data_IF_570729198833
#
_entry.id   IF_570729198833
#
_cell.length_a   1.000
_cell.length_b   1.000
_cell.length_c   1.000
_cell.angle_alpha   90.00
_cell.angle_beta   90.00
_cell.angle_gamma   90.00
#
_symmetry.space_group_name_H-M   'P 1'
#
loop_
_entity.id
_entity.type
_entity.pdbx_description
1 polymer ?
#
# COMPACT_ATOMS: atom_id res chain seq x y z
N UNK A 1 10.47 -35.74 -7.22
CA UNK A 1 11.14 -34.72 -8.12
C UNK A 1 10.24 -33.90 -8.77
N UNK A 2 10.73 -32.45 -8.49
CA UNK A 2 9.98 -31.13 -9.13
C UNK A 2 9.91 -30.71 -10.17
N UNK A 3 9.97 -31.59 -11.18
CA UNK A 3 10.59 -31.22 -12.43
C UNK A 3 9.71 -29.95 -13.42
N UNK A 4 8.05 -30.27 -12.55
CA UNK A 4 6.82 -29.80 -13.67
C UNK A 4 6.77 -28.32 -13.23
N UNK A 5 7.00 -27.95 -12.00
CA UNK A 5 7.20 -26.32 -11.67
C UNK A 5 7.53 -25.56 -12.55
N UNK A 6 9.49 -26.30 -12.41
CA UNK A 6 10.64 -25.79 -13.23
C UNK A 6 10.37 -25.49 -14.80
N UNK A 7 9.38 -26.28 -15.51
CA UNK A 7 9.65 -26.32 -16.61
C UNK A 7 8.68 -25.68 -16.88
N UNK A 8 7.31 -25.19 -16.49
CA UNK A 8 6.53 -24.39 -16.70
C UNK A 8 6.86 -22.88 -16.59
N UNK A 9 8.01 -22.57 -15.52
CA UNK A 9 8.71 -21.52 -15.38
C UNK A 9 9.55 -20.84 -16.74
N UNK A 10 10.15 -22.20 -16.87
CA UNK A 10 11.48 -21.81 -17.74
C UNK A 10 10.40 -21.36 -19.54
N UNK A 11 9.57 -22.23 -19.85
CA UNK A 11 8.51 -22.03 -20.97
C UNK A 11 8.36 -20.35 -20.72
N UNK A 12 7.63 -19.94 -19.95
CA UNK A 12 7.23 -18.86 -19.63
C UNK A 12 8.52 -17.63 -19.88
N UNK A 13 9.56 -18.03 -18.96
CA UNK A 13 10.72 -16.54 -18.59
C UNK A 13 11.83 -17.06 -19.59
N UNK A 14 12.04 -18.37 -19.74
CA UNK A 14 13.60 -18.94 -20.31
C UNK A 14 14.48 -19.67 -19.47
N UNK A 15 15.33 -19.88 -19.72
CA UNK A 15 16.38 -20.64 -18.91
C UNK A 15 17.48 -19.60 -18.11
N UNK A 16 17.80 -19.44 -17.13
CA UNK A 16 18.96 -19.20 -16.37
C UNK A 16 18.46 -18.43 -15.19
N UNK A 17 17.42 -18.53 -14.71
CA UNK A 17 17.16 -17.94 -13.54
C UNK A 17 17.89 -18.86 -12.57
N UNK A 18 17.79 -18.72 -11.49
CA UNK A 18 18.53 -19.76 -9.90
C UNK A 18 17.44 -20.18 -8.98
N UNK A 19 16.52 -20.32 -9.65
CA UNK A 19 15.41 -21.08 -8.88
C UNK A 19 15.76 -22.42 -9.17
N UNK A 20 15.47 -23.03 -7.96
CA UNK A 20 15.17 -24.34 -7.83
C UNK A 20 14.17 -24.88 -7.89
N UNK A 21 13.58 -24.61 -6.85
CA UNK A 21 12.22 -25.41 -6.33
C UNK A 21 10.81 -23.75 -6.94
N UNK A 22 10.42 -24.86 -7.64
CA UNK A 22 8.94 -23.25 -8.62
C UNK A 22 7.71 -24.85 -8.22
N UNK A 23 6.85 -24.26 -7.76
CA UNK A 23 5.16 -25.16 -7.35
C UNK A 23 4.67 -25.00 -8.51
N UNK A 24 4.34 -26.04 -8.91
CA UNK A 24 3.53 -26.45 -10.52
C UNK A 24 2.31 -25.70 -10.07
N UNK A 25 1.72 -25.05 -11.10
CA UNK A 25 0.85 -24.55 -11.53
C UNK A 25 -0.67 -24.96 -11.24
N UNK A 26 -0.80 -26.17 -11.72
CA UNK A 26 -1.87 -27.07 -11.91
C UNK A 26 -2.19 -26.93 -9.80
N UNK A 27 -0.94 -27.45 -9.03
CA UNK A 27 -0.99 -27.36 -7.57
C UNK A 27 -1.90 -26.05 -6.72
N UNK A 28 -1.15 -24.94 -7.54
CA UNK A 28 -1.63 -23.84 -7.09
C UNK A 28 -2.75 -23.25 -7.37
N UNK A 29 -3.23 -23.89 -8.63
CA UNK A 29 -4.94 -23.22 -9.11
C UNK A 29 -5.67 -24.47 -8.54
N UNK A 30 -5.70 -25.73 -8.27
CA UNK A 30 -6.17 -26.29 -7.24
C UNK A 30 -6.92 -25.58 -5.98
N UNK A 31 -5.62 -25.13 -5.19
CA UNK A 31 -5.84 -24.15 -3.87
C UNK A 31 -6.48 -23.55 -3.75
N UNK A 32 -6.48 -22.57 -4.96
CA UNK A 32 -6.79 -21.38 -5.25
C UNK A 32 -8.39 -21.13 -5.23
N UNK A 33 -8.87 -22.13 -6.19
CA UNK A 33 -10.39 -22.73 -6.53
C UNK A 33 -11.13 -23.27 -5.45
N UNK A 34 -10.03 -24.31 -4.38
CA UNK A 34 -10.99 -24.76 -3.11
C UNK A 34 -11.07 -23.10 -1.89
N UNK A 35 -10.23 -22.85 -1.93
CA UNK A 35 -10.38 -21.50 -0.79
C UNK A 35 -10.51 -20.13 -1.34
N UNK A 36 -10.42 -19.79 -2.34
CA UNK A 36 -10.84 -18.43 -2.93
C UNK A 36 -12.42 -18.60 -3.64
N UNK A 37 -12.90 -17.84 -3.16
CA UNK A 37 -14.23 -17.17 -3.69
C UNK A 37 -14.01 -16.83 -5.24
N UNK A 38 -14.84 -16.51 -6.34
CA UNK A 38 -14.61 -16.32 -7.42
C UNK A 38 -14.26 -14.83 -8.11
N UNK A 39 -14.40 -13.82 -6.47
CA UNK A 39 -14.56 -12.41 -6.73
C UNK A 39 -13.28 -12.12 -5.79
N UNK A 40 -12.71 -13.24 -4.77
CA UNK A 40 -11.68 -13.24 -3.59
C UNK A 40 -10.27 -12.23 -4.38
N UNK A 41 -9.51 -12.15 -3.38
CA UNK A 41 -8.03 -11.24 -3.39
C UNK A 41 -7.10 -12.95 -2.75
N UNK A 42 -6.03 -13.56 -3.33
CA UNK A 42 -5.11 -14.25 -2.78
C UNK A 42 -3.80 -13.62 -2.74
N UNK A 43 -3.57 -13.61 -1.35
CA UNK A 43 -2.09 -12.99 -0.75
C UNK A 43 -1.18 -13.70 -0.65
N UNK A 44 -0.31 -13.42 -1.56
CA UNK A 44 1.04 -14.70 -1.30
C UNK A 44 2.20 -13.63 -1.02
N UNK A 45 2.81 -13.85 0.39
CA UNK A 45 4.03 -13.24 1.32
C UNK A 45 4.84 -13.19 0.73
N UNK A 46 5.28 -14.34 0.04
CA UNK A 46 6.61 -14.89 -0.14
C UNK A 46 6.16 -15.58 -2.02
N UNK A 47 6.13 -14.72 -2.77
CA UNK A 47 5.80 -14.76 -4.31
C UNK A 47 6.74 -15.57 -5.00
N UNK A 48 8.12 -15.28 -4.37
CA UNK A 48 8.75 -16.35 -5.06
C UNK A 48 9.22 -16.05 -6.74
N UNK A 49 9.00 -16.74 -8.12
CA UNK A 49 8.66 -16.84 -9.29
C UNK A 49 7.60 -16.81 -9.99
N UNK A 50 6.22 -16.43 -8.63
CA UNK A 50 5.18 -16.03 -9.37
C UNK A 50 4.54 -16.47 -9.47
N UNK A 51 4.34 -18.26 -9.18
CA UNK A 51 2.97 -19.16 -9.51
C UNK A 51 1.87 -18.64 -9.63
N UNK A 52 1.45 -18.34 -8.00
CA UNK A 52 0.40 -17.68 -7.28
C UNK A 52 -0.51 -17.02 -8.06
N UNK A 53 0.55 -15.56 -8.38
CA UNK A 53 0.09 -15.13 -9.93
C UNK A 53 -0.87 -15.47 -10.87
N UNK A 54 0.31 -16.30 -11.82
CA UNK A 54 0.41 -16.68 -12.81
C UNK A 54 -1.00 -17.93 -12.85
N UNK A 55 -1.21 -18.75 -11.40
CA UNK A 55 -2.34 -19.63 -11.12
C UNK A 55 -3.40 -19.06 -11.26
N UNK A 56 -3.82 -17.86 -10.05
CA UNK A 56 -4.99 -16.81 -10.53
C UNK A 56 -5.29 -16.82 -11.53
N UNK A 57 -4.46 -15.80 -12.53
CA UNK A 57 -5.12 -15.63 -14.00
C UNK A 57 -5.41 -16.81 -14.81
N UNK A 58 -4.82 -17.62 -14.40
CA UNK A 58 -5.04 -19.15 -14.95
C UNK A 58 -6.85 -19.53 -14.93
N UNK A 59 -6.71 -19.94 -13.75
CA UNK A 59 -8.62 -19.81 -12.89
C UNK A 59 -9.07 -18.79 -13.26
N UNK A 60 -8.80 -17.57 -13.49
CA UNK A 60 -9.87 -16.51 -14.14
C UNK A 60 -10.03 -16.81 -15.53
N UNK A 61 -9.06 -16.95 -16.38
CA UNK A 61 -9.29 -17.47 -17.83
C UNK A 61 -10.17 -18.56 -18.13
N UNK A 62 -9.68 -19.45 -17.31
CA UNK A 62 -10.51 -20.64 -17.62
C UNK A 62 -12.18 -21.14 -16.82
N UNK A 63 -12.73 -20.13 -15.81
CA UNK A 63 -13.80 -19.99 -15.10
C UNK A 63 -14.29 -19.03 -15.38
N UNK A 64 -14.11 -17.74 -16.13
CA UNK A 64 -14.49 -16.64 -15.99
C UNK A 64 -15.13 -15.81 -15.05
N UNK A 65 -13.56 -16.30 -14.25
CA UNK A 65 -14.10 -14.88 -13.08
C UNK A 65 -12.83 -14.32 -12.41
N UNK A 66 -13.28 -13.47 -11.39
CA UNK A 66 -12.42 -12.45 -11.12
C UNK A 66 -11.87 -12.13 -9.72
N UNK A 67 -11.10 -13.25 -9.59
CA UNK A 67 -10.08 -13.21 -8.47
C UNK A 67 -8.97 -11.94 -8.82
N UNK A 68 -8.62 -11.74 -7.66
CA UNK A 68 -7.12 -10.39 -7.62
C UNK A 68 -6.13 -11.57 -6.83
N UNK A 69 -4.85 -10.72 -7.08
CA UNK A 69 -4.11 -11.62 -6.17
C UNK A 69 -3.11 -9.87 -6.13
N UNK A 70 -2.37 -10.52 -4.47
CA UNK A 70 -1.16 -9.54 -3.98
C UNK A 70 -0.13 -10.36 -3.55
N UNK A 71 0.83 -9.97 -4.80
CA UNK A 71 2.13 -11.09 -4.59
C UNK A 71 3.17 -9.66 -3.90
N UNK A 72 4.23 -10.34 -2.46
CA UNK A 72 4.79 -9.52 -1.71
C UNK A 72 5.96 -10.54 -1.97
N UNK A 73 7.08 -9.92 -2.16
CA UNK A 73 8.50 -10.26 -2.67
C UNK A 73 9.63 -9.31 -2.32
N UNK A 74 10.65 -9.63 -0.97
CA UNK A 74 11.79 -9.63 -0.50
C UNK A 74 12.92 -9.30 -1.72
N UNK A 75 12.98 -8.30 -2.39
CA UNK A 75 14.12 -8.31 -2.71
C UNK A 75 15.47 -7.52 -2.28
N UNK A 76 16.78 -8.22 -2.20
CA UNK A 76 17.68 -7.45 -1.71
C UNK A 76 19.07 -6.45 -2.96
N UNK A 77 18.84 -5.17 -3.18
CA UNK A 77 19.58 -4.09 -4.16
C UNK A 77 21.33 -4.11 -3.52
N UNK A 78 21.10 -4.47 -2.69
CA UNK A 78 23.05 -4.46 -2.47
C UNK A 78 23.44 -5.68 -2.65
N UNK A 79 22.49 -7.11 -2.75
CA UNK A 79 23.10 -7.94 -3.12
C UNK A 79 22.85 -8.20 -4.50
N UNK A 80 22.39 -7.17 -5.32
CA UNK A 80 21.49 -7.52 -6.50
C UNK A 80 20.72 -8.17 -7.22
N UNK A 81 19.99 -8.50 -5.84
CA UNK A 81 18.43 -9.34 -5.90
C UNK A 81 17.40 -8.75 -6.52
N UNK A 82 17.19 -8.37 -7.55
CA UNK A 82 15.99 -7.34 -8.41
C UNK A 82 14.86 -8.76 -8.80
N UNK A 83 15.13 -9.96 -8.60
CA UNK A 83 14.20 -11.25 -8.88
C UNK A 83 12.94 -10.76 -9.20
N UNK A 84 12.23 -10.16 -8.15
CA UNK A 84 11.04 -9.39 -7.88
C UNK A 84 10.08 -8.82 -9.29
N UNK A 85 11.31 -8.06 -9.91
CA UNK A 85 10.82 -7.21 -10.70
C UNK A 85 11.39 -8.00 -12.27
N UNK A 86 12.51 -8.95 -12.41
CA UNK A 86 12.81 -9.17 -13.44
C UNK A 86 12.78 -10.73 -13.78
N UNK A 87 12.08 -11.19 -13.10
CA UNK A 87 11.39 -12.61 -13.06
C UNK A 87 10.10 -12.81 -12.65
N UNK A 88 9.80 -12.35 -11.41
CA UNK A 88 8.06 -12.45 -11.05
C UNK A 88 7.67 -11.61 -11.50
N UNK A 89 7.73 -10.31 -11.74
CA UNK A 89 6.64 -9.33 -12.67
C UNK A 89 7.09 -9.74 -14.27
N UNK A 90 8.14 -10.42 -14.80
CA UNK A 90 8.24 -10.85 -16.18
C UNK A 90 7.17 -11.60 -16.49
N UNK A 91 7.38 -12.64 -15.85
CA UNK A 91 6.71 -14.39 -15.73
C UNK A 91 4.67 -13.58 -16.02
N UNK A 92 4.47 -12.84 -14.73
CA UNK A 92 3.27 -12.00 -14.89
C UNK A 92 2.69 -11.47 -15.77
N UNK A 93 3.22 -10.84 -16.18
CA UNK A 93 3.21 -10.18 -17.86
C UNK A 93 3.49 -11.09 -19.07
N UNK A 94 4.17 -11.70 -19.20
CA UNK A 94 4.45 -12.80 -20.02
C UNK A 94 3.07 -13.63 -20.49
N UNK A 95 2.56 -14.45 -18.93
CA UNK A 95 0.97 -14.90 -19.22
C UNK A 95 -0.12 -13.67 -19.15
N UNK A 96 -0.06 -12.77 -18.99
CA UNK A 96 -0.79 -11.82 -19.29
C UNK A 96 -0.74 -11.44 -21.01
N UNK A 97 -0.08 -11.01 -21.61
CA UNK A 97 0.21 -11.30 -23.05
C UNK A 97 0.43 -12.47 -23.79
N UNK A 98 0.72 -13.56 -23.24
CA UNK A 98 0.81 -14.46 -24.10
C UNK A 98 2.49 -14.86 -24.70
N UNK A 99 2.92 -13.78 -24.65
CA UNK A 99 4.57 -13.45 -25.00
C UNK A 99 5.46 -14.46 -24.64
N UNK A 100 4.95 -15.61 -24.48
CA UNK A 100 6.37 -17.00 -23.42
C UNK A 100 7.90 -16.74 -24.58
N UNK A 101 8.41 -17.01 -23.80
CA UNK A 101 10.30 -17.62 -23.88
C UNK A 101 10.06 -18.78 -24.74
N UNK A 102 9.19 -19.83 -24.63
CA UNK A 102 9.25 -20.80 -25.42
C UNK A 102 8.17 -20.69 -26.41
N UNK A 103 7.84 -19.58 -26.82
CA UNK A 103 6.72 -19.94 -27.96
C UNK A 103 5.33 -18.72 -27.80
N UNK A 104 4.92 -18.16 -28.74
CA UNK A 104 3.38 -17.56 -28.26
C UNK A 104 2.93 -18.37 -27.65
N UNK A 105 1.66 -17.95 -26.80
CA UNK A 105 0.63 -18.86 -26.40
C UNK A 105 -0.43 -18.12 -25.68
N UNK A 106 -2.04 -18.63 -25.70
CA UNK A 106 -2.85 -17.54 -25.34
C UNK A 106 -2.76 -17.07 -24.41
N UNK A 107 -2.65 -15.22 -24.69
CA UNK A 107 -3.06 -14.89 -23.30
C UNK A 107 -4.15 -14.88 -22.37
N UNK A 108 -3.57 -15.00 -20.95
CA UNK A 108 -4.61 -15.13 -20.32
C UNK A 108 -5.63 -13.85 -19.70
N UNK A 109 -5.11 -13.14 -20.59
CA UNK A 109 -5.80 -11.60 -19.77
C UNK A 109 -5.66 -10.86 -18.51
N UNK A 110 -6.08 -10.04 -18.81
CA UNK A 110 -5.86 -8.73 -17.10
C UNK A 110 -4.90 -7.82 -17.05
N UNK A 111 -4.66 -7.82 -16.19
CA UNK A 111 -3.37 -6.74 -15.52
C UNK A 111 -2.84 -6.64 -14.25
N UNK A 112 -1.83 -6.43 -14.24
CA UNK A 112 -1.47 -6.19 -13.00
C UNK A 112 -0.33 -4.51 -12.22
N UNK A 113 -0.63 -4.18 -11.26
CA UNK A 113 0.82 -3.07 -11.45
C UNK A 113 1.74 -3.22 -10.37
N UNK A 114 3.07 -2.96 -10.91
CA UNK A 114 4.23 -3.41 -9.77
C UNK A 114 3.87 -2.33 -8.79
N UNK A 115 4.90 -2.40 -7.48
CA UNK A 115 4.98 -1.49 -6.39
C UNK A 115 6.71 -1.63 -5.87
N UNK A 116 7.21 -0.93 -6.05
CA UNK A 116 8.55 -0.98 -5.29
C UNK A 116 8.14 -0.14 -3.91
N UNK A 117 8.57 -0.81 -2.69
CA UNK A 117 8.55 -0.21 -1.40
C UNK A 117 9.53 -0.02 -1.36
N UNK A 118 10.05 1.28 -0.95
CA UNK A 118 11.33 1.79 -0.58
C UNK A 118 11.48 2.30 1.10
N UNK A 119 12.67 1.97 1.55
CA UNK A 119 12.51 2.50 3.05
C UNK A 119 13.09 4.16 2.67
N UNK A 120 12.08 4.86 2.91
CA UNK A 120 12.72 6.33 3.31
C UNK A 120 12.44 6.60 4.74
N UNK A 121 13.71 7.60 4.85
CA UNK A 121 13.76 8.13 6.58
C UNK A 121 12.66 9.28 6.63
N UNK A 122 11.58 9.70 7.19
CA UNK A 122 10.38 10.34 6.91
C UNK A 122 10.57 11.25 8.21
N UNK A 123 11.25 12.31 8.49
CA UNK A 123 11.25 13.25 9.37
C UNK A 123 10.13 14.17 8.74
N UNK A 124 9.81 15.40 9.78
CA UNK A 124 9.01 16.49 9.86
C UNK A 124 8.75 17.12 8.64
N UNK A 125 10.07 17.33 7.77
CA UNK A 125 10.27 18.04 6.32
C UNK A 125 9.79 17.31 5.43
N UNK A 126 9.92 15.89 5.25
CA UNK A 126 9.38 14.83 4.36
C UNK A 126 8.18 15.12 4.24
N UNK A 127 7.53 14.77 5.59
CA UNK A 127 6.07 15.32 5.85
C UNK A 127 5.85 16.56 5.23
N UNK A 128 6.41 17.68 5.70
CA UNK A 128 5.78 19.16 5.60
C UNK A 128 5.56 19.30 3.60
N UNK A 129 6.72 18.27 3.00
CA UNK A 129 6.86 18.41 1.50
C UNK A 129 5.63 17.81 1.01
N UNK A 130 4.73 17.03 1.48
CA UNK A 130 3.45 16.12 0.60
C UNK A 130 3.03 16.95 0.05
N UNK A 131 2.58 16.38 -0.92
CA UNK A 131 1.09 17.11 -1.49
C UNK A 131 0.11 16.73 -0.86
N UNK A 132 -0.87 17.39 -1.24
CA UNK A 132 -2.54 17.13 -0.11
C UNK A 132 -2.82 15.20 -0.69
N UNK A 133 -3.23 15.04 -1.94
CA UNK A 133 -2.69 13.47 -1.73
C UNK A 133 -2.43 12.61 -0.91
N UNK A 134 -1.30 12.85 -1.06
CA UNK A 134 -0.13 12.04 -0.43
C UNK A 134 -0.43 12.18 0.94
N UNK A 135 -0.65 13.39 1.58
CA UNK A 135 -0.85 13.77 2.94
C UNK A 135 -2.42 12.77 3.45
N UNK A 136 -3.68 12.86 2.78
CA UNK A 136 -5.01 12.08 2.78
C UNK A 136 -4.52 10.41 2.64
N UNK A 137 -3.39 9.68 1.62
CA UNK A 137 -3.15 8.56 1.26
C UNK A 137 -2.38 8.28 2.87
N UNK A 138 -1.94 8.68 3.27
CA UNK A 138 -0.80 8.69 4.86
C UNK A 138 -1.82 8.81 6.00
N UNK A 139 -2.63 9.54 5.92
CA UNK A 139 -3.76 9.85 7.01
C UNK A 139 -4.81 8.80 7.38
N UNK A 140 -5.40 8.25 5.88
CA UNK A 140 -6.30 7.52 5.79
C UNK A 140 -5.74 5.92 6.13
N UNK A 141 -4.05 5.25 5.98
CA UNK A 141 -3.24 4.50 6.72
C UNK A 141 -2.88 4.29 8.04
N UNK A 142 -3.02 5.66 8.58
CA UNK A 142 -2.40 5.80 9.91
C UNK A 142 -3.79 6.09 11.17
N UNK A 143 -4.62 6.69 10.49
CA UNK A 143 -5.46 7.01 11.30
C UNK A 143 -5.99 6.03 12.68
N UNK A 144 -5.93 6.54 13.91
CA UNK A 144 -5.93 5.62 14.97
C UNK A 144 -7.11 6.46 15.94
N UNK A 145 -8.64 5.68 15.81
CA UNK A 145 -9.33 5.39 16.97
C UNK A 145 -8.96 6.03 18.72
N UNK A 146 -8.65 7.12 19.04
CA UNK A 146 -8.12 7.51 20.69
C UNK A 146 -9.21 6.57 21.30
N UNK A 147 -10.64 7.12 21.20
CA UNK A 147 -11.81 6.82 21.90
C UNK A 147 -11.68 5.38 21.69
N UNK A 148 -12.01 4.56 21.23
CA UNK A 148 -12.75 3.09 20.56
C UNK A 148 -11.09 2.23 20.78
N UNK A 149 -9.59 2.76 21.20
CA UNK A 149 -8.44 2.14 21.00
C UNK A 149 -8.24 1.15 19.68
N UNK A 150 -8.64 1.83 18.78
CA UNK A 150 -8.78 0.80 17.34
C UNK A 150 -8.57 1.50 16.03
N UNK A 151 -7.86 0.85 15.02
CA UNK A 151 -8.23 1.16 13.71
C UNK A 151 -9.61 1.45 13.09
N UNK A 152 -9.90 2.44 12.60
CA UNK A 152 -11.44 2.60 12.34
C UNK A 152 -10.85 3.00 10.56
N UNK A 153 -11.94 2.19 10.12
CA UNK A 153 -12.15 2.41 9.08
C UNK A 153 -12.63 3.48 7.92
N UNK A 154 -12.07 4.14 7.47
CA UNK A 154 -12.09 5.17 6.71
C UNK A 154 -12.66 5.02 5.31
N UNK A 155 -13.91 5.59 4.68
CA UNK A 155 -14.16 5.78 3.41
C UNK A 155 -13.63 7.09 2.91
N UNK A 156 -12.58 6.88 2.16
CA UNK A 156 -11.98 7.95 1.25
C UNK A 156 -13.15 8.84 0.41
N UNK A 157 -13.60 9.74 -0.05
CA UNK A 157 -14.18 10.54 -0.65
C UNK A 157 -13.21 10.70 -2.24
N UNK A 158 -13.97 10.86 -3.36
CA UNK A 158 -13.56 11.08 -4.73
C UNK A 158 -13.10 12.63 -4.81
N UNK A 159 -11.74 12.87 -5.29
CA UNK A 159 -10.64 13.92 -5.48
C UNK A 159 -11.78 15.12 -6.04
N UNK A 160 -11.61 16.04 -5.69
CA UNK A 160 -12.83 17.55 -6.02
C UNK A 160 -14.05 17.31 -5.51
N UNK A 161 -14.28 16.07 -4.75
CA UNK A 161 -16.18 16.35 -4.13
C UNK A 161 -15.95 17.57 -3.53
N UNK A 162 -15.09 17.81 -2.51
CA UNK A 162 -15.26 18.78 -1.46
C UNK A 162 -13.42 19.30 -1.50
N UNK A 163 -13.41 20.72 -0.96
CA UNK A 163 -12.15 21.18 -0.82
C UNK A 163 -11.20 20.59 0.48
N UNK A 164 -12.26 20.41 2.05
CA UNK A 164 -11.20 20.26 3.32
C UNK A 164 -12.24 18.48 3.45
N UNK A 165 -13.19 18.27 3.40
CA UNK A 165 -13.50 16.88 3.83
C UNK A 165 -13.12 15.50 2.86
N UNK A 166 -12.16 14.80 3.67
CA UNK A 166 -11.52 13.43 2.66
C UNK A 166 -11.93 12.37 2.74
N UNK A 167 -12.53 11.84 4.15
CA UNK A 167 -13.02 10.81 4.55
C UNK A 167 -14.00 10.88 5.46
N UNK A 168 -14.96 9.83 5.58
CA UNK A 168 -16.09 9.66 6.50
C UNK A 168 -15.51 8.40 7.16
N UNK A 169 -15.96 7.88 8.36
CA UNK A 169 -16.57 6.48 9.13
C UNK A 169 -17.60 6.01 9.12
N UNK A 170 -17.74 5.18 9.50
CA UNK A 170 -18.95 3.93 10.10
C UNK A 170 -20.00 4.95 11.16
N UNK A 171 -19.45 5.55 11.63
CA UNK A 171 -20.34 6.59 12.43
C UNK A 171 -21.09 7.86 12.21
N UNK A 172 -20.50 8.21 10.11
CA UNK A 172 -20.89 9.31 9.75
C UNK A 172 -20.05 10.81 9.95
N UNK A 173 -19.30 10.39 10.73
CA UNK A 173 -18.14 11.59 10.96
C UNK A 173 -16.90 12.13 10.13
N UNK A 174 -17.02 13.52 10.06
CA UNK A 174 -15.99 13.85 9.01
C UNK A 174 -14.83 13.89 9.15
N UNK A 175 -13.72 13.47 8.43
CA UNK A 175 -12.16 13.81 8.27
C UNK A 175 -11.90 15.05 7.36
N UNK A 176 -11.34 15.84 7.97
CA UNK A 176 -11.66 17.30 7.04
C UNK A 176 -9.39 17.62 6.96
N UNK A 177 -9.15 17.70 5.99
CA UNK A 177 -7.71 18.30 5.86
C UNK A 177 -7.53 20.04 5.07
N UNK A 178 -6.75 20.57 5.85
CA UNK A 178 -6.42 21.80 6.05
C UNK A 178 -4.77 21.66 5.75
N UNK A 179 -4.82 21.90 4.63
CA UNK A 179 -3.42 21.06 3.68
C UNK A 179 -3.32 21.10 2.31
N UNK A 180 -2.84 22.41 1.52
CA UNK A 180 -2.35 22.26 0.57
C UNK A 180 -0.94 22.88 0.08
N UNK A 181 -0.01 21.75 0.22
CA UNK A 181 1.32 21.44 0.45
C UNK A 181 1.94 22.71 1.05
N UNK A 182 3.45 22.57 1.04
CA UNK A 182 4.25 23.14 2.49
C UNK A 182 4.24 24.96 2.58
N UNK A 183 4.11 25.05 1.09
CA UNK A 183 3.87 26.71 1.31
C UNK A 183 2.52 27.69 1.55
N UNK A 184 1.68 26.55 1.78
CA UNK A 184 0.07 27.29 2.35
C UNK A 184 -0.08 27.37 3.72
N UNK A 185 -0.56 28.31 4.25
CA UNK A 185 -1.21 28.17 5.64
C UNK A 185 -2.34 27.10 5.32
N UNK A 186 -1.64 26.07 6.81
CA UNK A 186 -2.31 25.30 7.09
C UNK A 186 -3.64 25.46 8.83
N UNK A 187 -4.00 26.35 8.30
CA UNK A 187 -4.40 26.78 9.90
C UNK A 187 -6.03 26.91 10.09
N UNK A 188 -6.43 26.12 11.22
CA UNK A 188 -7.71 26.30 11.56
C UNK A 188 -7.99 27.44 12.27
N UNK A 189 -8.91 28.41 11.50
CA UNK A 189 -9.63 29.65 12.14
C UNK A 189 -10.93 29.53 12.01
N UNK A 190 -11.72 30.74 12.33
CA UNK A 190 -13.09 30.72 11.87
C UNK A 190 -13.66 30.71 10.94
N UNK A 191 -12.71 30.95 10.05
CA UNK A 191 -13.29 31.05 8.17
C UNK A 191 -13.46 29.67 8.04
N UNK A 192 -12.18 28.95 7.65
CA UNK A 192 -12.01 27.63 7.65
C UNK A 192 -13.22 26.83 8.53
N UNK A 193 -13.00 26.69 9.55
CA UNK A 193 -14.21 26.13 10.38
C UNK A 193 -15.65 26.17 9.70
N UNK A 194 -16.17 27.54 9.54
CA UNK A 194 -17.16 27.83 9.00
C UNK A 194 -17.28 26.98 7.64
N UNK A 195 -16.16 27.06 6.46
CA UNK A 195 -16.29 26.18 5.70
C UNK A 195 -16.34 24.88 5.56
N UNK A 196 -15.58 24.41 7.04
CA UNK A 196 -15.77 23.03 7.08
C UNK A 196 -17.41 22.63 7.64
N UNK A 197 -18.01 23.70 8.11
CA UNK A 197 -19.48 23.22 8.67
C UNK A 197 -19.85 23.09 7.71
N UNK A 198 -19.74 24.09 6.29
CA UNK A 198 -20.80 23.98 5.30
C UNK A 198 -21.10 22.23 4.52
N UNK A 199 -19.39 22.36 4.27
CA UNK A 199 -19.27 20.81 3.44
C UNK A 199 -19.81 19.68 4.59
N UNK A 200 -19.66 20.04 5.39
CA UNK A 200 -20.18 18.87 6.83
C UNK A 200 -22.39 18.62 6.45
N UNK A 201 -22.20 19.77 6.40
CA UNK A 201 -24.06 19.74 6.13
C UNK A 201 -24.57 19.46 4.40
N UNK A 202 -23.70 19.68 3.23
CA UNK A 202 -23.85 19.55 2.46
C UNK A 202 -23.93 17.87 2.11
N UNK A 203 -22.57 16.82 2.96
CA UNK A 203 -22.83 15.76 3.13
C UNK A 203 -23.67 14.65 4.23
N UNK A 204 -24.13 15.64 4.94
CA UNK A 204 -25.02 15.51 5.86
C UNK A 204 -24.72 14.27 7.03
N UNK A 205 -23.36 14.55 7.59
CA UNK A 205 -22.45 14.50 8.23
C UNK A 205 -23.27 14.79 9.84
N UNK A 206 -22.33 13.58 11.00
CA UNK A 206 -22.44 13.56 12.00
C UNK A 206 -21.82 14.93 12.48
N UNK A 207 -22.36 15.71 13.79
CA UNK A 207 -21.83 16.97 14.34
C UNK A 207 -20.21 16.81 15.17
N UNK A 208 -19.68 16.22 14.62
CA UNK A 208 -18.16 15.50 15.02
C UNK A 208 -17.68 15.62 14.12
N UNK A 209 -16.17 16.73 14.19
CA UNK A 209 -15.52 16.91 12.81
C UNK A 209 -14.01 17.00 13.52
N UNK A 210 -13.20 15.78 12.79
CA UNK A 210 -12.02 15.40 13.16
C UNK A 210 -11.34 16.06 11.92
N UNK A 211 -10.33 17.30 12.74
CA UNK A 211 -9.60 18.45 11.76
C UNK A 211 -8.60 18.39 11.67
N UNK A 212 -7.44 17.89 10.73
CA UNK A 212 -6.24 18.06 10.64
C UNK A 212 -5.76 19.59 10.10
N UNK A 213 -4.93 19.70 10.39
CA UNK A 213 -3.94 21.51 10.66
C UNK A 213 -2.80 21.44 11.01
N UNK A 214 -2.01 22.65 10.67
CA UNK A 214 -0.56 22.47 11.45
C UNK A 214 -1.08 23.48 12.50
N UNK A 215 -2.02 24.53 12.41
CA UNK A 215 -2.15 25.48 13.34
C UNK A 215 -3.68 25.39 13.75
N UNK A 216 -3.96 25.70 15.18
CA UNK A 216 -5.54 25.62 15.33
C UNK A 216 -6.08 26.68 16.76
N UNK A 217 -5.77 28.12 16.25
CA UNK A 217 -6.24 29.16 16.92
C UNK A 217 -7.31 29.15 17.29
N UNK A 218 -8.84 28.39 16.76
CA UNK A 218 -9.94 27.95 16.81
C UNK A 218 -10.02 26.74 17.71
N UNK A 219 -11.27 26.75 18.63
CA UNK A 219 -11.27 25.47 19.16
C UNK A 219 -12.59 25.28 19.52
N UNK A 220 -13.41 24.34 19.01
CA UNK A 220 -15.11 24.26 19.14
C UNK A 220 -15.48 22.62 19.91
N UNK A 221 -16.06 22.47 20.72
CA UNK A 221 -16.90 21.19 21.60
C UNK A 221 -16.79 20.02 20.61
N UNK A 222 -16.87 20.57 19.35
CA UNK A 222 -17.64 19.55 17.93
C UNK A 222 -16.36 19.12 17.33
N UNK A 223 -15.20 19.76 17.52
CA UNK A 223 -13.95 19.72 17.02
C UNK A 223 -12.84 18.96 17.42
N UNK A 224 -12.54 18.01 16.98
CA UNK A 224 -11.33 17.29 17.39
C UNK A 224 -10.34 16.98 16.38
N UNK A 225 -9.18 18.16 16.78
CA UNK A 225 -8.16 18.54 16.56
C UNK A 225 -6.85 17.64 16.43
N UNK A 226 -6.30 17.49 15.22
CA UNK A 226 -4.55 16.68 15.06
C UNK A 226 -3.81 17.25 14.42
N UNK A 227 -2.95 17.83 14.98
CA UNK A 227 -1.90 18.67 14.60
C UNK A 227 -1.11 17.93 13.23
N UNK A 228 -0.12 18.68 12.21
CA UNK A 228 0.53 17.65 11.23
C UNK A 228 2.06 18.76 11.60
N UNK A 229 2.69 18.01 11.27
CA UNK A 229 2.81 17.13 10.91
C UNK A 229 2.71 16.10 11.87
N UNK A 230 3.20 16.78 13.69
CA UNK A 230 3.20 15.51 14.58
C UNK A 230 2.35 14.40 14.96
N UNK A 231 1.12 14.26 14.41
CA UNK A 231 0.32 13.51 14.49
C UNK A 231 -0.04 12.03 13.54
N UNK A 232 0.97 12.77 12.37
CA UNK A 232 1.51 11.76 11.35
C UNK A 232 2.61 11.25 11.86
N UNK A 233 3.68 11.78 12.60
CA UNK A 233 5.11 11.49 12.74
C UNK A 233 4.99 9.94 13.89
N UNK A 234 3.86 10.81 14.60
CA UNK A 234 3.38 9.65 15.82
C UNK A 234 3.30 8.35 14.96
N UNK A 235 2.05 8.15 14.22
CA UNK A 235 1.50 7.29 13.50
C UNK A 235 2.48 6.31 12.86
N UNK A 236 3.67 6.81 12.10
CA UNK A 236 4.60 6.12 11.43
C UNK A 236 5.87 5.54 12.14
N UNK A 237 5.51 5.80 13.25
CA UNK A 237 6.15 5.10 14.04
C UNK A 237 7.60 6.03 14.71
N UNK A 238 7.41 6.95 14.32
CA UNK A 238 9.00 7.99 14.43
C UNK A 238 8.72 9.06 15.82
N UNK A 239 9.07 7.75 16.70
CA UNK A 239 9.27 8.95 18.11
C UNK A 239 10.54 9.01 18.20
N UNK A 240 10.79 10.46 18.80
CA UNK A 240 11.85 11.11 18.66
C UNK A 240 13.12 9.85 19.67
N UNK A 241 12.50 9.75 20.74
CA UNK A 241 12.72 8.35 21.60
C UNK A 241 13.46 6.87 20.72
N UNK A 242 13.10 6.71 19.75
CA UNK A 242 13.50 5.45 19.12
C UNK A 242 14.66 5.90 18.36
N UNK A 243 14.49 7.01 17.80
CA UNK A 243 15.81 7.96 17.04
C UNK A 243 17.19 7.41 17.95
N UNK A 244 17.42 7.64 19.00
CA UNK A 244 18.34 7.68 19.95
C UNK A 244 18.50 6.46 20.68
N UNK A 245 17.76 5.25 20.36
CA UNK A 245 18.42 3.93 20.70
C UNK A 245 18.69 3.34 19.31
N UNK A 246 18.44 3.78 18.18
CA UNK A 246 19.29 3.29 16.49
C UNK A 246 20.12 3.77 16.23
N UNK A 247 20.49 4.94 17.00
CA UNK A 247 22.13 5.80 16.89
C UNK A 247 23.41 5.03 17.49
N UNK A 248 22.85 4.11 18.07
CA UNK A 248 24.00 3.83 19.13
C UNK A 248 24.23 2.38 18.88
N UNK A 249 23.88 1.84 17.58
CA UNK A 249 24.43 0.30 17.28
C UNK A 249 25.22 0.57 15.89
N UNK A 250 26.60 1.42 16.20
CA UNK A 250 27.77 1.33 15.38
C UNK A 250 27.82 -0.59 15.60
N UNK A 251 27.71 -1.18 14.57
CA UNK A 251 28.38 -2.60 14.73
C UNK A 251 30.04 -2.16 14.17
N UNK A 252 30.93 -2.06 15.10
CA UNK A 252 32.48 -2.65 14.81
C UNK A 252 32.60 -3.57 14.02
N UNK A 253 32.59 -3.87 12.60
CA UNK A 253 33.07 -4.86 12.01
C UNK A 253 34.33 -5.51 12.39
N UNK A 254 35.05 -6.05 12.95
CA UNK A 254 36.92 -6.26 13.36
C UNK A 254 36.59 -7.03 12.44
N UNK A 255 37.45 -6.71 11.20
CA UNK A 255 38.24 -7.37 10.34
C UNK A 255 39.17 -8.24 10.95
N UNK A 256 39.18 -9.52 11.29
CA UNK A 256 40.47 -10.41 11.65
C UNK A 256 41.30 -10.73 10.70
N UNK A 257 42.18 -9.85 9.57
CA UNK A 257 43.11 -10.80 8.92
C UNK A 257 43.88 -11.61 9.68
N UNK A 258 44.17 -12.67 8.83
CA UNK A 258 44.29 -14.20 8.60
C UNK A 258 44.94 -14.69 7.21
#
# INVERSE_FOLDING_TARGET
MNSGGINELNAVVGKGHDFKTVKPIRLMSKIIQIWCKPDGIVLDPFAGSGTTGHAVLDVNHKAGTNRRFILIEQGNDVKGDLYAKTLTADRIRRVITGDWKAGKCAPLGGGFQFQELKRQQVDAAAVSALQREEMIDLLLTSHWDKSERTKTSLTRLLPGDSRYLFAVNSRNEGFFLIWDGADKPSVLNRETFKNIIQEAKEHSLAERYHVYAALAPYSGRTVEFYKIPDRVLEHIGFNSRADAYNNDVEVEVEVEQG
#
